data_IF_183672464985
#
_entry.id   IF_183672464985
#
_cell.length_a   1.000
_cell.length_b   1.000
_cell.length_c   1.000
_cell.angle_alpha   90.00
_cell.angle_beta   90.00
_cell.angle_gamma   90.00
#
_symmetry.space_group_name_H-M   'P 1'
#
loop_
_entity.id
_entity.type
_entity.pdbx_description
1 polymer ?
#
# COMPACT_ATOMS: atom_id res chain seq x y z
N UNK A 1 -7.88 -13.94 10.23
CA UNK A 1 -6.84 -14.32 9.45
C UNK A 1 -7.15 -13.73 7.96
N UNK A 2 -5.67 -13.53 7.65
CA UNK A 2 -5.47 -12.99 6.48
C UNK A 2 -5.45 -13.95 5.18
N UNK A 3 -6.36 -13.96 3.93
CA UNK A 3 -6.11 -14.77 3.29
C UNK A 3 -5.49 -14.26 2.14
N UNK A 4 -5.17 -12.86 1.90
CA UNK A 4 -4.32 -12.86 0.85
C UNK A 4 -3.34 -11.28 1.02
N UNK A 5 -2.22 -12.24 0.54
CA UNK A 5 -0.76 -11.49 1.22
C UNK A 5 -0.11 -10.97 -0.19
N UNK A 6 0.04 -9.45 0.16
CA UNK A 6 0.59 -8.46 -1.43
C UNK A 6 2.54 -8.35 -0.94
N UNK A 7 3.09 -8.56 -1.63
CA UNK A 7 4.42 -8.09 -1.66
C UNK A 7 4.63 -7.04 -2.20
N UNK A 8 5.07 -5.95 -1.54
CA UNK A 8 5.70 -4.72 -1.99
C UNK A 8 7.32 -4.41 -1.90
N UNK A 9 7.66 -4.28 -2.90
CA UNK A 9 9.27 -3.77 -3.30
C UNK A 9 9.64 -2.60 -2.56
N UNK A 10 10.46 -2.21 -1.34
CA UNK A 10 10.77 -1.13 -1.04
C UNK A 10 11.85 -0.90 -1.24
N UNK A 11 12.10 0.56 -1.20
CA UNK A 11 13.95 0.66 -0.89
C UNK A 11 14.36 1.09 0.40
N UNK A 12 13.53 1.38 1.07
CA UNK A 12 13.65 1.87 2.61
C UNK A 12 12.80 1.23 3.46
N UNK A 13 12.50 -0.31 3.88
CA UNK A 13 11.76 -1.11 4.96
C UNK A 13 11.39 -0.35 6.08
N UNK A 14 12.11 0.54 6.89
CA UNK A 14 11.49 1.48 7.79
C UNK A 14 10.74 2.49 7.59
N UNK A 15 10.63 3.25 6.54
CA UNK A 15 10.25 4.46 6.22
C UNK A 15 9.13 3.93 5.73
N UNK A 16 8.77 3.03 4.69
CA UNK A 16 7.83 2.36 4.48
C UNK A 16 6.35 1.64 5.55
N UNK A 17 7.27 1.27 6.65
CA UNK A 17 6.77 0.62 8.06
C UNK A 17 5.96 2.07 8.33
N UNK A 18 6.70 3.21 8.60
CA UNK A 18 5.86 4.58 9.16
C UNK A 18 4.80 4.85 8.16
N UNK A 19 4.79 5.24 6.56
CA UNK A 19 3.60 5.88 5.68
C UNK A 19 3.12 4.60 6.28
N UNK A 20 3.07 2.76 5.81
CA UNK A 20 1.66 2.17 6.50
C UNK A 20 0.90 2.45 7.42
N UNK A 21 1.75 2.11 8.63
CA UNK A 21 1.14 2.08 10.09
C UNK A 21 0.86 3.67 10.53
N UNK A 22 1.40 4.85 10.17
CA UNK A 22 0.96 6.14 10.90
C UNK A 22 -0.07 6.68 9.77
N UNK A 23 -0.11 6.45 8.48
CA UNK A 23 -0.88 7.52 7.52
C UNK A 23 -2.02 6.74 6.97
N UNK A 24 -2.02 4.96 6.55
CA UNK A 24 -3.09 4.59 6.55
C UNK A 24 -3.26 3.13 6.77
N UNK A 25 -2.93 3.17 8.73
CA UNK A 25 -3.68 2.60 9.70
C UNK A 25 -3.08 1.01 9.29
N UNK A 26 -2.16 0.73 8.55
CA UNK A 26 -1.89 -0.45 9.07
C UNK A 26 -1.05 -1.35 10.04
N UNK A 27 -1.07 -2.53 10.84
CA UNK A 27 -0.89 -2.86 12.27
C UNK A 27 0.62 -3.90 11.63
N UNK A 28 1.80 -2.94 12.35
CA UNK A 28 2.88 -3.74 12.04
C UNK A 28 2.80 -5.29 12.93
N UNK A 29 2.86 -6.42 12.20
CA UNK A 29 3.02 -7.43 12.43
C UNK A 29 4.21 -8.19 12.73
N UNK A 30 5.29 -8.26 12.01
CA UNK A 30 6.64 -8.22 12.33
C UNK A 30 7.57 -7.74 11.67
N UNK A 31 8.44 -7.54 12.09
CA UNK A 31 9.89 -7.19 11.51
C UNK A 31 11.43 -7.73 12.10
N UNK A 32 11.32 -9.09 11.33
CA UNK A 32 12.68 -9.28 12.13
C UNK A 32 13.81 -9.49 11.39
N UNK A 33 14.29 -8.59 10.22
CA UNK A 33 15.53 -7.99 9.31
C UNK A 33 14.98 -6.46 8.64
N UNK A 34 16.40 -6.03 8.91
CA UNK A 34 16.07 -4.54 8.03
C UNK A 34 15.80 -4.43 6.51
N UNK A 35 15.36 -5.73 5.97
CA UNK A 35 14.92 -5.97 4.58
C UNK A 35 13.62 -6.30 4.18
N UNK A 36 12.86 -7.06 5.71
CA UNK A 36 11.52 -7.52 5.74
C UNK A 36 11.09 -6.74 6.52
N UNK A 37 9.56 -6.69 6.43
CA UNK A 37 8.90 -6.81 7.29
C UNK A 37 7.29 -7.24 6.89
N UNK A 38 6.58 -7.37 7.73
CA UNK A 38 5.07 -7.83 7.67
C UNK A 38 3.90 -6.92 8.72
N UNK A 39 2.78 -6.60 7.63
CA UNK A 39 1.99 -5.54 7.96
C UNK A 39 0.75 -6.10 7.66
N UNK A 40 -0.22 -5.80 8.42
CA UNK A 40 -1.49 -6.52 8.31
C UNK A 40 -3.09 -5.02 8.17
N UNK A 41 -3.54 -5.41 7.32
CA UNK A 41 -5.02 -4.37 7.57
C UNK A 41 -6.33 -5.32 6.87
N UNK A 42 -6.97 -5.37 8.08
CA UNK A 42 -8.39 -6.81 8.37
C UNK A 42 -7.61 -7.47 7.62
N UNK A 43 -8.02 -8.16 6.41
CA UNK A 43 -8.31 -9.43 5.58
C UNK A 43 -6.29 -9.33 4.86
N UNK A 44 -5.89 -7.85 4.07
CA UNK A 44 -4.98 -7.74 3.82
C UNK A 44 -3.52 -8.06 4.62
N UNK A 45 -2.98 -8.53 4.47
CA UNK A 45 -0.99 -8.98 4.85
C UNK A 45 -0.65 -8.37 4.08
N UNK A 46 0.24 -7.47 4.39
CA UNK A 46 1.33 -6.64 3.45
C UNK A 46 2.98 -6.94 3.91
N UNK A 47 3.42 -7.61 2.64
CA UNK A 47 5.45 -7.91 3.34
C UNK A 47 5.92 -6.70 2.77
N UNK A 48 6.63 -6.27 3.06
CA UNK A 48 7.00 -4.98 2.66
C UNK A 48 9.14 -6.14 2.50
N UNK A 49 9.99 -5.80 1.18
CA UNK A 49 10.96 -6.59 1.23
C UNK A 49 11.77 -5.29 -0.04
N UNK A 50 12.92 -4.91 0.98
CA UNK A 50 13.96 -4.38 0.01
C UNK A 50 15.03 -5.36 -0.64
N UNK A 51 15.12 -4.86 -1.90
CA UNK A 51 16.32 -5.79 -2.45
C UNK A 51 16.84 -5.96 -2.19
N UNK A 52 17.46 -7.65 -1.67
CA UNK A 52 18.91 -7.94 -1.28
C UNK A 52 18.89 -9.07 -1.37
N UNK A 53 20.27 -10.14 -1.72
CA UNK A 53 20.57 -10.96 -2.33
C UNK A 53 19.82 -12.28 -0.75
N UNK A 54 20.14 -12.07 0.38
CA UNK A 54 20.34 -12.81 1.23
C UNK A 54 18.86 -12.99 1.91
N UNK A 55 17.77 -12.07 0.86
CA UNK A 55 16.38 -11.83 1.62
C UNK A 55 16.10 -12.66 0.68
N UNK A 56 14.58 -13.58 1.42
CA UNK A 56 13.46 -14.17 0.91
C UNK A 56 12.59 -12.87 0.05
N UNK A 57 12.25 -13.08 -1.07
CA UNK A 57 11.47 -12.40 -2.00
C UNK A 57 11.95 -11.10 -2.50
N UNK A 58 13.08 -10.68 -1.92
CA UNK A 58 14.02 -9.54 -2.45
C UNK A 58 14.76 -9.31 -3.52
N UNK A 59 15.12 -10.97 -3.60
CA UNK A 59 16.33 -11.79 -4.15
C UNK A 59 16.23 -11.31 -5.78
N UNK A 60 17.58 -10.94 -6.15
CA UNK A 60 17.55 -10.77 -7.70
C UNK A 60 17.15 -11.73 -8.41
N UNK A 61 16.41 -11.98 -9.99
CA UNK A 61 16.65 -12.95 -10.49
C UNK A 61 17.79 -13.53 -10.98
N UNK A 62 17.54 -15.03 -11.52
CA UNK A 62 18.72 -15.71 -11.92
C UNK A 62 19.57 -14.91 -12.50
N UNK A 63 18.72 -13.81 -13.83
CA UNK A 63 19.86 -13.34 -14.56
C UNK A 63 20.98 -12.26 -13.92
N UNK A 64 20.21 -11.85 -12.83
CA UNK A 64 20.34 -10.52 -12.48
C UNK A 64 19.66 -9.32 -12.11
N UNK A 65 18.98 -9.48 -12.35
CA UNK A 65 17.16 -8.22 -12.56
C UNK A 65 17.37 -7.98 -11.23
N UNK A 66 16.79 -6.93 -11.21
CA UNK A 66 16.30 -6.53 -9.48
C UNK A 66 15.24 -6.25 -9.49
N UNK A 67 14.18 -6.95 -8.47
CA UNK A 67 13.13 -6.20 -8.45
C UNK A 67 13.32 -4.87 -7.91
N UNK A 68 12.30 -4.09 -8.49
CA UNK A 68 12.18 -2.89 -8.41
C UNK A 68 11.31 -2.25 -7.95
N UNK A 69 10.59 -1.23 -6.88
CA UNK A 69 9.04 -0.58 -6.79
C UNK A 69 8.93 0.35 -7.95
N UNK A 70 7.42 0.41 -7.72
CA UNK A 70 6.71 0.98 -8.79
C UNK A 70 5.61 0.27 -9.58
N UNK A 71 5.52 1.15 -10.42
CA UNK A 71 4.27 0.09 -11.50
C UNK A 71 2.65 1.27 -11.20
N UNK A 72 1.93 0.06 -11.65
CA UNK A 72 0.60 0.55 -11.88
C UNK A 72 -0.33 -0.61 -11.17
N UNK A 73 -0.25 -1.72 -10.85
CA UNK A 73 -0.61 -2.62 -9.95
C UNK A 73 -0.62 -2.36 -8.74
N UNK A 74 -2.24 -2.76 -7.85
CA UNK A 74 -2.27 -2.19 -6.56
C UNK A 74 -3.29 -2.53 -5.86
N UNK A 75 -3.06 -2.38 -4.92
CA UNK A 75 -4.04 -2.42 -3.90
C UNK A 75 -4.96 -1.32 -3.71
N UNK A 76 -6.89 -1.63 -3.14
CA UNK A 76 -6.83 -0.18 -2.93
C UNK A 76 -7.65 -0.66 -1.36
N UNK A 77 -8.09 0.77 -0.85
CA UNK A 77 -8.19 0.58 0.23
C UNK A 77 -9.47 1.22 0.42
N UNK A 78 -10.05 1.09 1.06
CA UNK A 78 -11.80 1.81 1.41
C UNK A 78 -11.55 2.57 2.13
N UNK A 79 -12.24 3.87 2.09
CA UNK A 79 -12.06 4.79 3.10
C UNK A 79 -13.48 6.01 2.98
N UNK A 80 -13.74 6.35 3.99
CA UNK A 80 -14.71 7.20 4.62
C UNK A 80 -14.12 8.69 4.41
N UNK A 81 -14.96 10.01 3.89
CA UNK A 81 -14.22 11.40 3.99
C UNK A 81 -13.08 11.30 2.89
N UNK A 82 -12.70 10.57 1.42
CA UNK A 82 -11.67 10.67 1.00
C UNK A 82 -10.96 12.07 0.99
N UNK A 83 -11.59 13.15 0.61
CA UNK A 83 -10.95 14.72 0.96
C UNK A 83 -10.37 14.82 2.00
N UNK A 84 -10.79 14.58 3.25
CA UNK A 84 -10.24 14.85 4.58
C UNK A 84 -9.04 13.54 4.18
N UNK A 85 -9.36 12.70 4.14
CA UNK A 85 -7.64 11.65 3.98
C UNK A 85 -6.87 12.34 3.28
N UNK A 86 -7.02 12.45 1.72
CA UNK A 86 -5.86 13.21 0.74
C UNK A 86 -5.42 14.63 1.55
N UNK A 87 -6.34 15.08 2.40
CA UNK A 87 -5.67 16.66 3.08
C UNK A 87 -4.85 16.44 4.07
N UNK A 88 -4.69 15.02 4.90
CA UNK A 88 -4.35 14.84 5.92
C UNK A 88 -2.58 14.02 5.62
N UNK A 89 -2.80 12.85 4.65
CA UNK A 89 -2.02 12.68 3.86
C UNK A 89 -0.81 13.83 3.22
N UNK A 90 -1.35 14.83 2.55
CA UNK A 90 -0.82 15.40 1.84
C UNK A 90 0.33 16.25 3.02
N UNK A 91 -0.60 16.84 4.01
CA UNK A 91 0.28 17.17 5.52
C UNK A 91 1.71 16.61 5.82
N UNK A 92 1.28 15.45 5.62
CA UNK A 92 2.26 14.66 5.94
C UNK A 92 3.41 14.49 4.51
N UNK A 93 3.35 15.12 3.76
CA UNK A 93 4.33 14.93 2.76
C UNK A 93 4.22 13.90 1.43
N UNK A 94 3.16 13.13 1.45
CA UNK A 94 2.78 12.21 0.84
C UNK A 94 2.28 12.40 -0.65
N UNK A 95 3.24 11.73 -2.02
CA UNK A 95 2.44 11.72 -2.98
C UNK A 95 1.43 11.29 -3.30
N UNK A 96 0.79 12.29 -4.94
CA UNK A 96 0.05 11.82 -5.10
C UNK A 96 -0.12 11.45 -6.76
N UNK A 97 -0.50 10.55 -7.20
CA UNK A 97 -0.44 10.57 -9.18
C UNK A 97 -1.08 11.25 -9.56
N UNK A 98 -2.39 11.36 -8.91
CA UNK A 98 -3.46 12.10 -9.89
C UNK A 98 -4.21 13.42 -8.58
N UNK A 99 -5.57 13.42 -9.43
CA UNK A 99 -6.60 14.56 -8.67
C UNK A 99 -7.61 13.17 -8.03
N UNK A 100 -8.25 13.12 -7.15
CA UNK A 100 -9.44 12.80 -7.06
C UNK A 100 -10.51 12.41 -8.20
N UNK A 101 -10.47 11.34 -8.91
CA UNK A 101 -11.64 11.33 -9.39
C UNK A 101 -12.69 10.36 -9.05
N UNK A 102 -14.16 10.72 -9.62
CA UNK A 102 -15.48 10.72 -9.22
C UNK A 102 -16.01 9.54 -10.70
N UNK A 103 -16.52 8.46 -10.35
CA UNK A 103 -16.55 7.70 -11.26
C UNK A 103 -18.16 6.98 -10.47
N UNK A 104 -18.70 6.42 -11.40
CA UNK A 104 -20.08 6.00 -11.13
C UNK A 104 -20.61 4.92 -9.55
N UNK A 105 -18.49 4.32 -9.31
CA UNK A 105 -19.30 3.50 -8.18
C UNK A 105 -18.97 4.55 -6.63
N UNK A 106 -17.77 5.63 -7.22
CA UNK A 106 -17.31 5.99 -6.30
C UNK A 106 -16.38 7.04 -6.57
N UNK A 107 -15.24 7.45 -5.62
CA UNK A 107 -14.24 8.32 -5.78
C UNK A 107 -12.85 8.00 -5.47
N UNK A 108 -11.91 7.64 -6.32
CA UNK A 108 -10.32 7.35 -6.02
C UNK A 108 -9.18 8.47 -6.19
N UNK A 109 -8.15 8.01 -6.13
CA UNK A 109 -7.26 9.09 -5.97
C UNK A 109 -6.13 7.69 -6.09
N UNK A 110 -4.64 7.90 -6.06
CA UNK A 110 -3.78 7.40 -6.10
C UNK A 110 -2.42 7.79 -5.78
N UNK A 111 -2.24 7.18 -4.30
CA UNK A 111 -0.87 7.40 -3.40
C UNK A 111 0.08 6.86 -3.70
N UNK A 112 0.80 7.48 -3.64
CA UNK A 112 2.58 6.68 -3.79
C UNK A 112 2.75 6.27 -1.92
N UNK A 113 3.94 4.87 -2.04
CA UNK A 113 4.35 4.80 -0.88
C UNK A 113 5.67 5.48 -0.38
N UNK A 114 6.38 5.46 0.28
CA UNK A 114 8.01 6.31 -0.47
C UNK A 114 8.96 5.89 -0.75
N UNK A 115 8.99 4.42 -1.35
CA UNK A 115 9.61 4.27 -2.61
C UNK A 115 8.74 4.24 -4.19
N UNK A 116 7.78 5.39 -4.45
CA UNK A 116 7.17 5.19 -5.76
C UNK A 116 6.06 3.78 -5.59
N UNK A 117 5.72 3.12 -4.74
CA UNK A 117 4.23 2.21 -5.14
C UNK A 117 3.27 2.65 -5.24
N UNK A 118 2.22 2.18 -5.88
CA UNK A 118 0.64 2.77 -5.79
C UNK A 118 -0.03 2.24 -4.61
N UNK A 119 -0.91 3.04 -4.12
CA UNK A 119 -2.01 2.13 -3.72
C UNK A 119 -3.20 3.16 -3.71
N UNK A 120 -4.33 2.97 -3.80
CA UNK A 120 -5.55 3.29 -4.20
C UNK A 120 -6.43 3.74 -3.02
N UNK A 121 -6.44 4.93 -3.10
CA UNK A 121 -7.79 5.34 -1.75
C UNK A 121 -9.26 5.28 -2.82
N UNK A 122 -10.12 4.60 -2.14
CA UNK A 122 -11.70 4.72 -2.50
C UNK A 122 -13.08 5.07 -1.41
N UNK A 123 -13.48 5.60 -1.88
CA UNK A 123 -14.91 5.89 -0.94
C UNK A 123 -15.71 5.72 -2.04
N UNK A 124 -16.66 4.40 -1.73
CA UNK A 124 -17.66 3.98 -2.26
C UNK A 124 -19.03 5.02 -2.20
N UNK A 125 -19.91 5.34 -3.09
CA UNK A 125 -20.77 6.40 -3.34
C UNK A 125 -22.48 5.22 -3.87
N UNK A 126 -22.00 4.63 -3.96
CA UNK A 126 -23.19 3.05 -4.17
C UNK A 126 -23.07 2.20 -3.70
N UNK A 127 -24.00 1.52 -2.60
CA UNK A 127 -23.90 0.80 -1.63
C UNK A 127 -23.29 -0.67 -2.21
N UNK A 128 -23.18 -1.09 -3.76
CA UNK A 128 -22.84 -2.28 -4.09
C UNK A 128 -21.57 -2.23 -3.97
N UNK A 129 -21.25 -1.11 -4.17
CA UNK A 129 -19.04 -0.76 -4.32
C UNK A 129 -18.50 -1.05 -3.00
N UNK A 130 -19.16 -1.06 -2.28
CA UNK A 130 -18.76 -0.91 -0.54
C UNK A 130 -18.42 -2.96 -0.36
N UNK A 131 -16.85 -2.66 0.14
CA UNK A 131 -16.25 -3.76 0.03
C UNK A 131 -17.06 -4.61 1.05
N UNK A 132 -16.97 -4.18 2.48
CA UNK A 132 -17.74 -4.56 3.97
C UNK A 132 -19.38 -5.39 3.66
N UNK A 133 -19.91 -4.75 2.38
CA UNK A 133 -20.93 -5.17 2.59
C UNK A 133 -21.07 -6.97 1.91
N UNK A 134 -20.02 -6.99 1.02
CA UNK A 134 -19.90 -8.48 0.33
C UNK A 134 -19.68 -9.66 1.39
N UNK A 135 -20.21 -10.20 1.70
CA UNK A 135 -19.74 -11.21 2.60
C UNK A 135 -19.97 -12.62 2.21
#
# INVERSE_FOLDING_TARGET
MAKVQIRYIVNDVDKAIIFYTEQLNFKLEMHPAPSFAMLSRNDLRLVLSSPNPSSGGGQPMPDGTQQTPGGWNRFAIEVTDISNIVKELRKAGAHFRNDIVTGVGGKQIIVDDPSGNPVELFEPTLPEARLDTHS
#
